data_IF_032835435668
#
_entry.id   IF_032835435668
#
_cell.length_a   1.000
_cell.length_b   1.000
_cell.length_c   1.000
_cell.angle_alpha   90.00
_cell.angle_beta   90.00
_cell.angle_gamma   90.00
#
_symmetry.space_group_name_H-M   'P 1'
#
loop_
_entity.id
_entity.type
_entity.pdbx_description
1 polymer ?
#
# COMPACT_ATOMS: atom_id res chain seq x y z
N UNK A 1 -29.65 -88.52 -10.89
CA UNK A 1 -29.06 -87.30 -11.11
C UNK A 1 -29.66 -86.33 -10.74
N UNK A 2 -29.18 -85.31 -9.45
CA UNK A 2 -28.30 -84.25 -9.51
C UNK A 2 -28.72 -83.55 -10.16
N UNK A 3 -28.49 -82.26 -9.51
CA UNK A 3 -28.68 -80.61 -9.83
C UNK A 3 -27.35 -79.98 -10.01
N UNK A 4 -27.89 -78.87 -10.97
CA UNK A 4 -27.01 -77.54 -11.14
C UNK A 4 -26.89 -76.77 -12.60
N UNK A 5 -27.52 -75.56 -12.14
CA UNK A 5 -27.51 -74.37 -11.43
C UNK A 5 -28.03 -72.85 -11.44
N UNK A 6 -28.33 -72.58 -10.69
CA UNK A 6 -28.58 -70.92 -10.41
C UNK A 6 -27.42 -70.31 -10.37
N UNK A 7 -26.92 -68.92 -11.39
CA UNK A 7 -26.04 -68.43 -11.72
C UNK A 7 -25.35 -67.74 -10.07
N UNK A 8 -24.38 -67.63 -9.95
CA UNK A 8 -24.11 -67.65 -8.44
C UNK A 8 -23.83 -66.22 -7.40
N UNK A 9 -24.59 -65.63 -8.47
CA UNK A 9 -25.14 -64.24 -8.11
C UNK A 9 -26.23 -63.08 -7.79
N UNK A 10 -27.02 -64.56 -7.87
CA UNK A 10 -28.81 -64.18 -7.44
C UNK A 10 -28.37 -64.98 -6.07
N UNK A 11 -27.98 -63.84 -5.09
CA UNK A 11 -28.49 -63.46 -3.63
C UNK A 11 -28.90 -62.46 -3.71
N UNK A 12 -30.13 -62.76 -3.41
CA UNK A 12 -30.72 -61.44 -2.36
C UNK A 12 -30.17 -61.31 -1.25
N UNK A 13 -29.65 -59.80 -1.04
CA UNK A 13 -28.85 -59.83 0.29
C UNK A 13 -28.96 -57.90 0.21
N UNK A 14 -30.10 -57.80 1.00
CA UNK A 14 -30.17 -56.36 1.67
C UNK A 14 -29.16 -55.80 1.57
N UNK A 15 -28.43 -54.28 0.91
CA UNK A 15 -27.50 -53.44 1.18
C UNK A 15 -28.02 -52.28 0.49
N UNK A 16 -28.19 -51.12 0.93
CA UNK A 16 -28.04 -49.79 0.43
C UNK A 16 -27.24 -49.63 -0.10
N UNK A 17 -26.71 -49.07 -1.16
CA UNK A 17 -25.49 -48.67 -2.05
C UNK A 17 -25.05 -47.65 -1.09
N UNK A 18 -24.05 -47.52 0.19
CA UNK A 18 -23.30 -46.80 1.26
C UNK A 18 -22.68 -45.86 -0.48
N UNK A 19 -23.56 -44.66 -0.28
CA UNK A 19 -23.13 -43.71 -1.23
C UNK A 19 -21.88 -43.17 -0.42
N UNK A 20 -20.85 -43.93 -1.64
CA UNK A 20 -18.97 -43.84 -1.23
C UNK A 20 -19.42 -42.06 -0.73
N UNK A 21 -19.51 -41.30 0.23
CA UNK A 21 -18.94 -39.92 -0.16
C UNK A 21 -17.94 -39.54 -0.34
N UNK A 22 -17.39 -39.45 -1.28
CA UNK A 22 -16.01 -39.28 -1.87
C UNK A 22 -15.67 -37.84 -1.02
N UNK A 23 -14.89 -37.50 -0.44
CA UNK A 23 -14.71 -36.53 0.50
C UNK A 23 -14.49 -35.45 -1.19
N UNK A 24 -15.25 -34.28 -1.38
CA UNK A 24 -14.76 -33.75 -1.98
C UNK A 24 -13.70 -32.77 -1.59
N UNK A 25 -13.13 -32.94 -2.90
CA UNK A 25 -12.12 -31.75 -2.38
C UNK A 25 -12.39 -30.37 -2.13
N UNK A 26 -11.66 -30.48 -0.51
CA UNK A 26 -12.23 -28.69 -0.57
C UNK A 26 -10.90 -28.04 -1.28
N UNK A 27 -11.70 -27.26 -2.15
CA UNK A 27 -11.08 -26.56 -3.13
C UNK A 27 -10.36 -25.27 -1.79
N UNK A 28 -8.88 -25.48 -1.52
CA UNK A 28 -7.79 -24.55 -0.72
C UNK A 28 -8.10 -23.25 -1.74
N UNK A 29 -8.48 -22.24 -1.18
CA UNK A 29 -8.08 -21.16 -1.75
C UNK A 29 -7.34 -20.55 -1.77
N UNK A 30 -6.98 -20.14 -2.64
CA UNK A 30 -5.12 -19.73 -3.14
C UNK A 30 -4.85 -18.47 -2.28
N UNK A 31 -4.14 -18.38 -1.89
CA UNK A 31 -3.81 -16.84 -0.88
C UNK A 31 -4.36 -15.58 -1.52
N UNK A 32 -4.93 -14.99 -1.66
CA UNK A 32 -5.28 -13.28 -2.41
C UNK A 32 -3.83 -12.67 -2.12
N UNK A 33 -3.45 -12.46 -3.34
CA UNK A 33 -2.15 -11.70 -4.01
C UNK A 33 -1.81 -10.41 -3.21
N UNK A 34 -0.89 -9.85 -1.97
CA UNK A 34 -0.94 -8.96 -1.05
C UNK A 34 -0.46 -7.52 -2.01
N UNK A 35 -1.70 -6.89 -1.69
CA UNK A 35 -1.49 -5.24 -2.55
C UNK A 35 -0.15 -5.00 -2.33
N UNK A 36 0.42 -4.64 -3.79
CA UNK A 36 2.16 -4.05 -3.28
C UNK A 36 2.28 -2.86 -4.70
N UNK A 37 1.84 -1.29 -4.19
CA UNK A 37 2.02 -0.28 -4.94
C UNK A 37 3.62 -0.44 -5.56
N UNK A 38 4.72 -0.66 -4.84
CA UNK A 38 5.94 -0.87 -5.22
C UNK A 38 6.57 -2.10 -6.44
N UNK A 39 5.42 -3.00 -6.41
CA UNK A 39 5.90 -4.56 -7.33
C UNK A 39 6.95 -4.04 -8.60
N UNK A 40 6.41 -2.54 -9.15
CA UNK A 40 7.23 -2.28 -10.64
C UNK A 40 8.54 -1.93 -9.74
N UNK A 41 8.91 -1.52 -8.96
CA UNK A 41 9.98 -0.54 -8.41
C UNK A 41 9.84 0.78 -7.54
N UNK A 42 8.91 1.58 -8.78
CA UNK A 42 8.30 2.31 -8.29
C UNK A 42 6.58 2.79 -8.70
N UNK A 43 5.87 3.41 -7.75
CA UNK A 43 4.40 4.14 -8.37
C UNK A 43 4.88 5.91 -8.43
N UNK A 44 4.09 6.15 -9.73
CA UNK A 44 3.76 7.66 -9.40
C UNK A 44 2.16 7.89 -9.14
N UNK A 45 1.77 9.12 -8.27
CA UNK A 45 1.15 9.34 -8.12
C UNK A 45 0.33 10.77 -8.83
N UNK A 46 -0.60 11.69 -8.80
CA UNK A 46 -1.22 12.53 -9.00
C UNK A 46 -2.49 13.08 -7.78
N UNK A 47 -1.91 13.64 -7.05
CA UNK A 47 -2.88 14.28 -6.07
C UNK A 47 -3.27 15.09 -6.07
N UNK A 48 -4.95 15.37 -6.39
CA UNK A 48 -5.32 17.13 -5.78
C UNK A 48 -5.44 17.88 -4.71
N UNK A 49 -5.05 18.47 -4.34
CA UNK A 49 -5.32 19.46 -3.39
C UNK A 49 -5.68 21.14 -3.69
N UNK A 50 -7.37 20.98 -3.65
CA UNK A 50 -7.19 22.65 -4.12
C UNK A 50 -7.14 22.82 -5.39
N UNK A 51 -6.25 24.00 -5.52
CA UNK A 51 -5.98 24.91 -6.54
C UNK A 51 -4.37 23.88 -7.08
N UNK A 52 -3.83 23.39 -6.19
CA UNK A 52 -2.84 22.47 -6.07
C UNK A 52 -2.24 20.84 -6.71
N UNK A 53 -1.95 20.68 -7.72
CA UNK A 53 -1.83 19.49 -7.62
C UNK A 53 -0.44 18.54 -8.04
N UNK A 54 -0.26 18.25 -7.22
CA UNK A 54 1.19 17.27 -6.68
C UNK A 54 1.29 15.85 -7.68
N UNK A 55 2.80 16.21 -8.73
CA UNK A 55 2.81 14.76 -9.43
C UNK A 55 3.88 14.01 -8.55
N UNK A 56 3.65 13.15 -7.60
CA UNK A 56 4.37 12.13 -6.41
C UNK A 56 5.48 11.16 -7.54
N UNK A 57 6.63 10.69 -7.40
CA UNK A 57 7.11 9.34 -7.29
C UNK A 57 7.75 8.94 -6.19
N UNK A 58 7.49 7.52 -5.71
CA UNK A 58 7.75 6.66 -4.41
C UNK A 58 8.44 6.01 -5.15
N UNK A 59 9.33 5.66 -4.85
CA UNK A 59 10.44 4.04 -4.82
C UNK A 59 10.61 3.47 -3.47
N UNK A 60 11.70 2.34 -3.57
CA UNK A 60 12.50 2.16 -2.65
C UNK A 60 13.84 1.31 -3.39
N UNK A 61 15.20 2.02 -2.57
CA UNK A 61 16.29 1.44 -3.02
C UNK A 61 16.45 0.09 -2.08
N UNK A 62 16.00 -0.39 -1.86
CA UNK A 62 15.63 -1.88 -1.09
C UNK A 62 15.02 -2.57 -1.98
N UNK A 63 15.10 -3.96 -2.49
CA UNK A 63 14.60 -4.98 -3.37
C UNK A 63 13.26 -5.31 -2.45
N UNK A 64 12.60 -5.71 -3.16
CA UNK A 64 10.77 -6.03 -2.32
C UNK A 64 11.29 -7.41 -1.60
N UNK A 65 11.80 -8.24 -2.29
CA UNK A 65 11.96 -9.19 -1.16
C UNK A 65 13.03 -9.38 -0.44
N UNK A 66 13.37 -7.92 0.13
CA UNK A 66 13.96 -7.57 0.96
C UNK A 66 13.74 -6.81 2.12
N UNK A 67 12.13 -6.42 2.01
CA UNK A 67 10.86 -6.15 2.56
C UNK A 67 10.85 -7.07 3.75
N UNK A 68 11.98 -7.47 4.64
CA UNK A 68 10.94 -8.32 5.94
C UNK A 68 10.72 -7.69 7.01
N UNK A 69 10.53 -8.27 7.82
CA UNK A 69 9.86 -7.56 9.06
C UNK A 69 10.76 -6.81 9.93
N UNK A 70 11.83 -7.36 10.04
CA UNK A 70 12.95 -6.63 11.22
C UNK A 70 13.74 -5.76 9.58
N UNK A 71 14.16 -5.64 8.85
CA UNK A 71 14.27 -4.79 7.79
C UNK A 71 14.10 -3.77 7.95
N UNK A 72 15.12 -2.50 8.08
CA UNK A 72 14.92 -1.17 7.83
C UNK A 72 14.60 -0.82 6.30
N UNK A 73 12.81 -0.44 5.97
CA UNK A 73 12.38 -0.09 4.69
C UNK A 73 12.59 1.69 4.47
N UNK A 74 13.41 1.46 3.52
CA UNK A 74 13.67 3.13 2.84
C UNK A 74 12.76 3.40 1.69
N UNK A 75 11.82 4.46 2.22
CA UNK A 75 10.64 5.00 0.97
C UNK A 75 11.12 6.22 0.37
N UNK A 76 11.54 6.46 -0.60
CA UNK A 76 11.77 7.51 -1.00
C UNK A 76 11.26 8.28 -2.11
N UNK A 77 10.59 9.86 -1.81
CA UNK A 77 9.99 10.72 -2.56
C UNK A 77 10.55 11.40 -3.32
N UNK A 78 9.54 11.74 -4.28
CA UNK A 78 10.43 13.08 -5.32
C UNK A 78 8.75 13.81 -5.79
N UNK A 79 8.64 15.04 -6.13
CA UNK A 79 7.55 15.69 -5.51
C UNK A 79 7.53 16.92 -6.67
N UNK A 80 6.81 17.37 -7.67
CA UNK A 80 6.67 18.48 -8.04
C UNK A 80 5.40 19.00 -8.10
N UNK A 81 5.07 20.56 -8.52
CA UNK A 81 3.84 20.78 -7.60
C UNK A 81 3.10 21.98 -9.44
N UNK A 82 1.78 21.44 -9.63
CA UNK A 82 1.21 22.73 -10.76
C UNK A 82 0.48 23.24 -9.65
N UNK A 83 -0.01 24.38 -10.29
CA UNK A 83 -1.20 25.58 -9.79
C UNK A 83 -2.07 25.51 -10.59
N UNK A 84 -3.65 25.79 -10.66
CA UNK A 84 -4.55 26.40 -12.06
C UNK A 84 -5.48 27.24 -10.97
N UNK A 85 -5.81 28.23 -11.22
CA UNK A 85 -5.37 28.83 -12.65
C UNK A 85 -3.71 29.14 -12.25
N UNK A 86 -2.63 29.12 -12.87
CA UNK A 86 -1.38 29.73 -13.07
C UNK A 86 -1.18 31.19 -13.67
N UNK A 87 -1.63 32.14 -12.62
CA UNK A 87 -1.36 33.37 -12.75
C UNK A 87 -0.04 33.87 -12.08
N UNK A 88 0.61 33.00 -12.09
CA UNK A 88 2.19 33.22 -11.07
C UNK A 88 2.29 33.25 -9.47
N UNK A 89 1.50 33.09 -9.32
CA UNK A 89 1.00 32.18 -7.53
C UNK A 89 2.40 31.04 -7.74
N UNK A 90 3.35 31.43 -6.18
CA UNK A 90 3.97 30.57 -5.76
C UNK A 90 3.50 29.53 -4.99
N UNK A 91 4.09 27.93 -4.83
CA UNK A 91 3.52 27.08 -4.29
C UNK A 91 4.73 26.55 -3.09
N UNK A 92 4.04 26.39 -2.25
CA UNK A 92 5.12 25.96 -0.83
C UNK A 92 5.12 25.07 -0.19
N UNK A 93 6.11 24.23 0.00
CA UNK A 93 5.55 22.94 1.06
C UNK A 93 6.19 23.30 2.57
N UNK A 94 4.71 23.13 3.14
CA UNK A 94 5.15 24.02 4.70
C UNK A 94 5.86 22.30 5.43
N UNK A 95 5.20 21.46 5.47
CA UNK A 95 5.41 19.82 6.15
C UNK A 95 4.58 18.97 5.21
N UNK A 96 6.28 18.07 5.03
CA UNK A 96 5.37 16.32 4.56
C UNK A 96 5.78 15.53 5.75
N UNK A 97 4.58 14.63 6.18
CA UNK A 97 4.60 13.59 6.84
C UNK A 97 4.77 11.80 6.40
N UNK A 98 4.97 11.05 7.28
CA UNK A 98 4.19 9.91 6.99
C UNK A 98 3.94 9.14 8.11
N UNK A 99 2.86 8.29 7.92
CA UNK A 99 2.85 6.95 8.96
C UNK A 99 2.82 5.85 8.19
N UNK A 100 3.53 4.74 9.23
CA UNK A 100 3.72 3.84 8.58
C UNK A 100 2.45 2.73 9.80
N UNK A 101 1.10 1.84 9.31
CA UNK A 101 0.74 1.14 9.93
C UNK A 101 0.65 0.03 9.34
N UNK A 102 2.00 -1.05 9.77
CA UNK A 102 1.73 -2.58 9.44
C UNK A 102 -0.01 -3.10 10.02
N UNK A 103 -0.13 -4.50 8.62
CA UNK A 103 -0.99 -5.27 9.36
C UNK A 103 -0.94 -6.76 7.95
N UNK A 104 -1.87 -7.22 8.38
CA UNK A 104 -2.44 -8.71 8.06
C UNK A 104 -3.58 -8.45 7.22
N UNK A 105 -4.10 -9.93 6.47
CA UNK A 105 -5.57 -10.32 5.78
C UNK A 105 -6.29 -10.03 6.79
N UNK A 106 -6.24 -9.98 8.37
CA UNK A 106 -7.38 -10.05 9.75
C UNK A 106 -7.22 -8.94 10.23
N UNK A 107 -5.93 -8.27 10.56
CA UNK A 107 -6.33 -7.39 11.43
C UNK A 107 -5.03 -5.92 11.37
N UNK A 108 -5.07 -5.00 11.70
CA UNK A 108 -3.97 -3.72 11.61
C UNK A 108 -3.36 -3.74 13.04
N UNK A 109 -2.08 -3.80 12.64
CA UNK A 109 -1.27 -3.46 13.98
C UNK A 109 -1.25 -1.65 14.40
N UNK A 110 -0.65 -1.61 15.64
CA UNK A 110 -0.04 -0.40 15.86
C UNK A 110 0.64 0.22 15.11
N UNK A 111 0.26 1.31 14.58
CA UNK A 111 1.22 2.30 14.13
C UNK A 111 2.67 2.67 14.55
N UNK A 112 3.62 2.88 13.43
CA UNK A 112 4.97 3.26 13.69
C UNK A 112 4.72 5.23 14.38
N UNK A 113 5.84 5.28 15.10
CA UNK A 113 5.78 6.73 15.44
C UNK A 113 6.39 7.52 13.71
N UNK A 114 5.56 8.35 14.11
CA UNK A 114 4.99 9.39 12.43
C UNK A 114 6.83 9.89 11.77
N UNK A 115 7.13 10.28 10.87
CA UNK A 115 8.18 10.83 10.46
C UNK A 115 7.53 12.10 9.69
N UNK A 116 8.33 12.95 10.44
CA UNK A 116 7.82 14.56 9.78
C UNK A 116 9.05 14.82 9.45
N UNK A 117 9.21 15.79 8.13
CA UNK A 117 9.54 16.45 7.92
C UNK A 117 8.91 18.50 7.77
N UNK A 118 9.39 19.18 8.79
CA UNK A 118 8.68 20.64 8.62
C UNK A 118 9.87 21.43 8.33
N UNK A 119 9.29 22.30 7.40
CA UNK A 119 9.70 23.46 6.43
C UNK A 119 10.55 24.22 7.73
N UNK A 120 12.00 24.67 7.81
CA UNK A 120 12.52 25.59 8.41
C UNK A 120 13.16 27.09 7.60
N UNK A 121 12.51 27.03 6.76
CA UNK A 121 12.44 28.19 5.84
C UNK A 121 10.58 28.54 5.88
N UNK A 122 10.93 30.46 6.08
CA UNK A 122 9.48 30.95 5.88
C UNK A 122 9.27 31.43 4.19
N UNK A 123 8.39 31.01 3.47
CA UNK A 123 7.19 30.25 3.93
C UNK A 123 6.92 28.74 3.27
N UNK A 124 7.94 28.35 3.47
CA UNK A 124 8.49 26.91 3.06
C UNK A 124 9.51 26.28 1.86
N UNK A 125 9.36 25.30 1.40
CA UNK A 125 10.11 24.78 0.20
C UNK A 125 9.03 24.86 -0.85
N UNK A 126 9.59 25.65 -1.96
CA UNK A 126 9.47 25.87 -2.91
C UNK A 126 9.14 24.49 -3.59
N UNK A 127 8.08 24.19 -4.67
CA UNK A 127 7.49 22.76 -4.79
C UNK A 127 7.15 23.37 -6.15
N UNK A 128 6.88 24.38 -6.91
CA UNK A 128 6.35 24.24 -8.03
C UNK A 128 7.34 24.25 -8.96
N UNK A 129 6.85 23.53 -10.72
CA UNK A 129 8.24 23.46 -11.31
C UNK A 129 8.82 24.61 -11.54
N UNK A 130 10.48 24.88 -11.83
CA UNK A 130 11.08 23.55 -12.19
C UNK A 130 11.35 23.35 -10.61
N UNK A 131 11.14 23.32 -9.12
CA UNK A 131 11.47 23.15 -8.24
C UNK A 131 11.09 21.86 -7.65
N UNK A 132 11.74 20.58 -6.84
CA UNK A 132 11.30 19.67 -6.42
C UNK A 132 11.50 19.41 -5.21
N UNK A 133 10.82 18.73 -4.41
CA UNK A 133 10.88 18.05 -3.00
C UNK A 133 11.14 16.44 -3.31
N UNK A 134 12.10 16.45 -2.60
CA UNK A 134 12.70 15.04 -2.24
C UNK A 134 12.69 14.89 -1.26
N UNK A 135 12.65 13.86 -0.62
CA UNK A 135 13.38 13.15 0.81
C UNK A 135 12.79 11.65 1.07
N UNK A 136 13.43 11.05 1.94
CA UNK A 136 13.35 9.59 2.52
C UNK A 136 12.77 9.63 3.87
N UNK A 137 11.99 8.49 3.74
CA UNK A 137 11.12 7.87 4.90
C UNK A 137 11.55 6.64 5.12
N UNK A 138 11.62 6.46 6.77
CA UNK A 138 12.27 5.23 6.89
C UNK A 138 10.88 4.31 7.40
N UNK A 139 10.45 3.23 7.10
CA UNK A 139 9.75 2.42 7.96
C UNK A 139 10.53 1.06 8.47
N UNK A 140 10.53 1.18 10.11
CA UNK A 140 11.09 0.30 10.94
C UNK A 140 10.76 -0.98 10.95
N UNK A 141 11.10 -1.64 12.09
CA UNK A 141 10.28 -3.21 12.43
C UNK A 141 9.16 -2.87 12.49
N UNK A 142 8.73 -4.31 11.55
CA UNK A 142 7.52 -4.85 11.88
C UNK A 142 6.67 -5.58 12.64
N UNK A 143 5.76 -6.01 13.19
CA UNK A 143 5.72 -7.30 14.12
C UNK A 143 5.29 -8.25 12.91
N UNK A 144 6.17 -9.64 13.34
CA UNK A 144 6.08 -10.72 12.65
C UNK A 144 4.69 -11.31 11.84
N UNK A 145 3.75 -10.99 12.01
CA UNK A 145 2.53 -11.32 12.15
C UNK A 145 2.41 -10.58 10.69
N UNK A 146 3.04 -9.50 10.62
CA UNK A 146 2.39 -8.34 8.94
C UNK A 146 2.97 -9.03 8.07
N UNK A 147 2.13 -8.74 7.03
CA UNK A 147 1.89 -8.91 5.76
C UNK A 147 2.22 -7.83 4.66
N UNK A 148 2.29 -6.82 5.17
CA UNK A 148 2.17 -5.52 4.42
C UNK A 148 2.17 -4.28 5.20
N UNK A 149 2.63 -3.22 5.15
CA UNK A 149 2.16 -2.10 5.57
C UNK A 149 1.67 -0.89 4.50
N UNK A 150 0.67 -0.39 4.71
CA UNK A 150 -0.14 0.81 4.50
C UNK A 150 0.80 2.50 4.96
N UNK A 151 1.59 2.98 3.81
CA UNK A 151 1.90 4.07 4.48
C UNK A 151 0.88 5.05 4.00
N UNK A 152 0.79 5.82 4.95
CA UNK A 152 0.27 7.16 4.79
C UNK A 152 0.61 8.35 4.68
N UNK A 153 0.81 9.04 3.48
CA UNK A 153 1.03 10.38 3.51
C UNK A 153 0.70 11.52 3.57
N UNK A 154 1.11 12.81 4.39
CA UNK A 154 0.37 13.84 4.30
C UNK A 154 1.24 15.00 3.67
N UNK A 155 0.71 15.77 2.90
CA UNK A 155 1.34 17.09 2.24
C UNK A 155 0.79 18.11 2.92
N UNK A 156 0.97 19.27 3.34
CA UNK A 156 0.83 21.13 3.46
C UNK A 156 1.29 21.66 2.40
N UNK A 157 0.75 22.54 2.01
CA UNK A 157 0.71 23.71 1.15
C UNK A 157 0.64 24.49 1.50
N UNK A 158 1.42 25.59 1.48
CA UNK A 158 1.09 27.06 1.21
C UNK A 158 0.93 27.83 -0.37
N UNK A 159 -0.34 28.64 -0.95
CA UNK A 159 -0.64 28.75 -2.08
C UNK A 159 -0.12 30.20 -2.17
N UNK A 160 0.40 31.16 -2.69
CA UNK A 160 0.18 32.68 -2.39
C UNK A 160 -1.44 33.08 -2.89
N UNK A 161 -2.08 33.80 -2.76
CA UNK A 161 -3.60 33.92 -3.00
C UNK A 161 -3.50 34.91 -4.01
N UNK A 162 -2.87 35.78 -4.34
CA UNK A 162 -2.49 36.28 -5.41
C UNK A 162 -0.40 36.44 -5.74
N UNK A 163 -0.10 36.64 -6.93
CA UNK A 163 1.03 36.78 -7.15
C UNK A 163 1.80 37.60 -6.55
N UNK A 164 2.75 37.37 -6.04
CA UNK A 164 3.82 38.19 -5.15
C UNK A 164 2.86 38.57 -3.54
N UNK A 165 1.56 37.96 -3.23
CA UNK A 165 0.99 38.15 -2.17
C UNK A 165 2.46 37.77 -1.14
N UNK A 166 1.89 38.13 0.26
CA UNK A 166 2.65 37.53 1.61
C UNK A 166 1.27 37.33 2.63
N UNK A 167 0.46 37.12 1.74
CA UNK A 167 -0.93 36.16 2.09
C UNK A 167 -0.94 34.73 1.84
N UNK A 168 -1.41 33.34 2.30
CA UNK A 168 -1.11 32.04 1.64
C UNK A 168 -2.68 31.67 2.36
N UNK A 169 -3.21 30.58 0.82
CA UNK A 169 -3.80 29.63 1.37
C UNK A 169 -3.57 28.27 1.99
N UNK A 170 -3.37 28.09 3.18
CA UNK A 170 -3.17 26.35 3.29
C UNK A 170 -4.49 25.39 1.80
N UNK A 171 -3.33 24.20 2.07
CA UNK A 171 -4.03 23.41 1.04
C UNK A 171 -3.54 21.85 1.41
N UNK A 172 -4.11 20.93 1.65
CA UNK A 172 -3.70 19.55 2.81
C UNK A 172 -4.28 18.35 1.04
N UNK A 173 -3.06 17.66 0.97
CA UNK A 173 -3.00 16.60 0.13
C UNK A 173 -3.06 15.60 1.23
N UNK A 174 -3.41 13.87 1.02
CA UNK A 174 -2.90 12.52 1.65
C UNK A 174 -2.97 11.95 0.12
N UNK A 175 -1.92 10.67 0.80
CA UNK A 175 -2.02 9.52 -0.33
C UNK A 175 -1.71 8.23 0.66
N UNK A 176 -1.92 7.30 0.26
CA UNK A 176 -1.71 5.65 0.84
C UNK A 176 -1.05 4.43 -0.36
N UNK A 177 -0.15 4.32 0.21
CA UNK A 177 0.49 3.12 -0.62
C UNK A 177 0.10 1.93 0.11
N UNK A 178 0.21 0.95 0.16
CA UNK A 178 0.47 -0.39 0.56
C UNK A 178 1.29 -1.10 -0.68
N UNK A 179 2.81 -1.97 0.59
CA UNK A 179 3.47 -2.34 0.29
C UNK A 179 4.19 -3.56 0.88
N UNK A 180 4.11 -4.59 0.42
CA UNK A 180 3.95 -6.13 1.04
C UNK A 180 5.10 -6.14 1.66
N UNK A 181 5.31 -7.17 2.70
CA UNK A 181 6.42 -7.67 3.25
C UNK A 181 6.90 -8.87 2.84
N UNK A 182 8.11 -9.01 2.86
CA UNK A 182 8.53 -10.75 2.16
C UNK A 182 8.80 -11.41 3.47
N UNK A 183 7.79 -12.58 3.11
CA UNK A 183 7.92 -13.69 4.17
C UNK A 183 6.80 -13.32 5.22
N UNK A 184 5.62 -12.55 4.99
CA UNK A 184 4.89 -12.36 5.56
C UNK A 184 3.85 -13.56 5.88
N UNK A 185 3.67 -14.00 4.37
CA UNK A 185 2.69 -15.32 3.83
C UNK A 185 2.78 -16.46 4.45
N UNK A 186 3.02 -16.99 5.47
CA UNK A 186 2.98 -18.16 6.10
C UNK A 186 2.19 -18.42 7.24
#
# INVERSE_FOLDING_TARGET
>A
MTACGTPPWAVDGTDEPAVSTSPSPTQSVAPQPVPNDLSSGSTERKIQAGSVAAEVNYWSTLSMDRWTATALKPIQLSMVTTVTPNDGQQVYLQRASMIAVPGNATESFAPLTAQVDQSTVSPGYPVLDPYSYSQTFNVGEVPDGATFVTLQFTYEYLVQTTPTSSEYAKQTATDTLTVAIAGGAE
#
